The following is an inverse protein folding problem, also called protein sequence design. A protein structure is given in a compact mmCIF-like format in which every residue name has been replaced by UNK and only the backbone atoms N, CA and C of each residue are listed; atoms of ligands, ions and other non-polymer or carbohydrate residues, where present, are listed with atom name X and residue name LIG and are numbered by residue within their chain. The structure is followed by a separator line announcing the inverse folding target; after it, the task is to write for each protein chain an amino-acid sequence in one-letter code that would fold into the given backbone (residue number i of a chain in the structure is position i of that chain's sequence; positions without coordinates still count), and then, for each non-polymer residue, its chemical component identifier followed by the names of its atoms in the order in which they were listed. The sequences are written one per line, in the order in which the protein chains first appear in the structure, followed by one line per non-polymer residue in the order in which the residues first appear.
data_IF_051427947690
#
_entry.id   IF_051427947690
#
_cell.length_a   1.000
_cell.length_b   1.000
_cell.length_c   1.000
_cell.angle_alpha   90.00
_cell.angle_beta   90.00
_cell.angle_gamma   90.00
#
_symmetry.space_group_name_H-M   'P 1'
#
loop_
_entity.id
_entity.type
_entity.pdbx_description
1 polymer ?
#
# COMPACT_ATOMS: atom_id res chain seq x y z
N UNK A 1 -7.23 39.10 -2.86
CA UNK A 1 -5.97 37.81 -2.25
C UNK A 1 -4.53 37.08 -3.03
N UNK A 2 -3.72 37.73 -2.62
CA UNK A 2 -2.45 37.35 -3.57
C UNK A 2 -2.38 36.56 -4.35
N UNK A 3 -1.53 36.43 -5.69
CA UNK A 3 -1.39 35.34 -6.39
C UNK A 3 -0.30 34.11 -5.35
N UNK A 4 0.41 34.84 -4.47
CA UNK A 4 1.30 33.64 -3.17
C UNK A 4 0.65 33.17 -2.69
N UNK A 5 -0.66 33.75 -1.87
CA UNK A 5 -1.42 32.74 -1.12
C UNK A 5 -2.23 31.93 -1.56
N UNK A 6 -2.66 31.88 -2.79
CA UNK A 6 -3.09 30.95 -3.44
C UNK A 6 -2.28 29.39 -3.63
N UNK A 7 -1.20 29.82 -4.03
CA UNK A 7 -0.28 28.93 -4.43
C UNK A 7 0.20 27.89 -2.50
N UNK A 8 0.44 28.72 -1.80
CA UNK A 8 0.50 28.35 -0.60
C UNK A 8 0.00 27.62 0.22
N UNK A 9 -1.74 28.16 -0.11
CA UNK A 9 -2.92 27.20 0.16
C UNK A 9 -2.72 25.65 -0.20
N UNK A 10 -2.27 25.55 -1.23
CA UNK A 10 -2.44 24.86 -2.56
C UNK A 10 -1.33 23.31 -1.78
N UNK A 11 -0.38 24.21 -2.00
CA UNK A 11 1.09 23.68 -1.07
C UNK A 11 0.81 22.97 -0.09
N UNK A 12 0.33 23.78 0.78
CA UNK A 12 -0.45 23.06 2.11
C UNK A 12 -1.22 22.01 2.48
N UNK A 13 -2.16 22.17 1.81
CA UNK A 13 -3.37 20.87 0.59
C UNK A 13 -2.80 19.97 0.65
N UNK A 14 -1.50 19.98 -0.36
CA UNK A 14 -1.02 18.68 -0.93
C UNK A 14 -0.05 18.08 -0.18
N UNK A 15 0.31 19.32 0.86
CA UNK A 15 1.44 18.56 1.24
C UNK A 15 0.71 17.36 2.79
N UNK A 16 -0.40 18.13 3.07
CA UNK A 16 -1.14 17.05 4.06
C UNK A 16 -1.53 16.18 3.90
N UNK A 17 -2.12 15.98 2.30
CA UNK A 17 -2.79 14.70 1.80
C UNK A 17 -1.49 13.57 1.55
N UNK A 18 -0.72 14.26 0.89
CA UNK A 18 0.54 13.25 0.48
C UNK A 18 1.35 12.74 1.81
N UNK A 19 1.89 13.26 2.68
CA UNK A 19 2.03 13.05 4.29
C UNK A 19 1.60 12.07 4.74
N UNK A 20 -0.31 12.22 4.60
CA UNK A 20 -1.11 11.52 5.63
C UNK A 20 -1.26 9.92 4.27
N UNK A 21 -0.90 9.83 3.03
CA UNK A 21 -1.12 8.53 2.40
C UNK A 21 0.52 7.86 2.46
N UNK A 22 1.44 8.75 2.57
CA UNK A 22 2.75 7.64 2.84
C UNK A 22 2.88 7.48 4.61
N UNK A 23 2.44 8.01 5.73
CA UNK A 23 1.52 7.26 6.55
C UNK A 23 0.81 5.99 6.27
N UNK A 24 -0.06 6.09 6.07
CA UNK A 24 -0.86 4.92 6.18
C UNK A 24 -0.41 3.98 4.72
N UNK A 25 0.44 4.13 3.97
CA UNK A 25 0.77 3.34 3.08
C UNK A 25 1.90 2.24 4.18
N UNK A 26 2.71 2.96 4.85
CA UNK A 26 3.96 2.33 5.82
C UNK A 26 3.32 1.93 6.77
N UNK A 27 2.11 2.16 7.80
CA UNK A 27 1.54 1.74 8.70
C UNK A 27 0.48 0.07 8.13
N UNK A 28 -0.09 0.28 7.04
CA UNK A 28 -0.74 -0.55 5.65
C UNK A 28 0.31 -1.69 5.81
N UNK A 29 1.47 -1.68 5.46
CA UNK A 29 2.70 -2.73 5.17
C UNK A 29 2.68 -3.14 6.58
N UNK A 30 3.75 -2.35 7.82
CA UNK A 30 3.81 -3.05 8.70
C UNK A 30 2.99 -4.10 9.76
N UNK A 31 1.30 -3.42 9.32
CA UNK A 31 0.77 -4.21 9.65
C UNK A 31 0.49 -5.34 9.15
N UNK A 32 0.68 -5.78 8.05
CA UNK A 32 0.53 -6.65 6.79
C UNK A 32 1.98 -7.76 7.28
N UNK A 33 2.83 -7.08 7.09
CA UNK A 33 4.11 -7.55 8.07
C UNK A 33 3.85 -8.63 9.16
N UNK A 34 3.49 -7.66 10.15
CA UNK A 34 3.47 -8.32 11.65
C UNK A 34 2.37 -9.68 11.57
N UNK A 35 1.32 -9.77 11.06
CA UNK A 35 0.59 -10.78 10.80
C UNK A 35 1.01 -11.87 9.91
N UNK A 36 1.97 -11.69 8.74
CA UNK A 36 2.77 -12.54 7.91
C UNK A 36 3.91 -13.34 9.53
N UNK A 37 4.66 -12.39 9.88
CA UNK A 37 5.50 -13.12 10.95
C UNK A 37 4.41 -13.75 12.15
N UNK A 38 3.46 -13.63 12.59
CA UNK A 38 2.47 -14.32 13.16
C UNK A 38 2.37 -15.67 12.78
N UNK A 39 1.99 -15.47 11.69
CA UNK A 39 1.75 -16.68 10.80
C UNK A 39 2.66 -17.79 10.67
N UNK A 40 3.88 -17.50 10.54
CA UNK A 40 5.25 -17.96 10.82
C UNK A 40 5.61 -19.10 11.75
N UNK A 41 5.12 -18.03 13.27
CA UNK A 41 5.97 -18.20 14.34
C UNK A 41 4.40 -18.95 15.37
N UNK A 42 3.64 -19.06 14.38
CA UNK A 42 2.73 -19.93 15.28
C UNK A 42 2.57 -21.37 14.78
N UNK A 43 2.00 -21.84 15.48
CA UNK A 43 2.26 -24.06 15.28
C UNK A 43 0.57 -24.22 15.46
N UNK A 44 -0.09 -23.25 15.90
CA UNK A 44 -1.55 -24.06 16.21
C UNK A 44 -2.03 -23.94 15.11
N UNK A 45 -2.55 -25.17 14.39
CA UNK A 45 -3.64 -25.00 13.07
C UNK A 45 -4.45 -23.63 12.67
N UNK A 46 -5.17 -23.48 13.84
CA UNK A 46 -6.50 -23.54 14.13
C UNK A 46 -6.36 -21.53 14.28
N UNK A 47 -4.98 -21.51 14.78
CA UNK A 47 -4.54 -19.61 14.84
C UNK A 47 -4.21 -19.66 13.97
N UNK A 48 -3.27 -20.66 13.41
CA UNK A 48 -2.72 -19.86 11.55
C UNK A 48 -3.93 -19.75 10.65
N UNK A 49 -4.98 -20.16 10.85
CA UNK A 49 -5.71 -20.20 9.99
C UNK A 49 -7.06 -18.62 10.35
N UNK A 50 -7.13 -18.67 11.60
CA UNK A 50 -7.65 -17.20 12.24
C UNK A 50 -6.58 -16.07 11.24
N UNK A 51 -5.11 -15.88 11.66
CA UNK A 51 -4.50 -14.82 11.22
C UNK A 51 -4.64 -14.75 9.82
N UNK A 52 -4.56 -16.03 8.93
CA UNK A 52 -4.80 -15.92 7.74
C UNK A 52 -5.83 -15.25 7.51
N UNK A 53 -7.00 -15.66 7.79
CA UNK A 53 -8.10 -14.89 7.54
C UNK A 53 -8.14 -13.13 7.98
N UNK A 54 -7.86 -13.01 8.93
CA UNK A 54 -7.14 -11.84 9.10
C UNK A 54 -6.06 -11.01 8.58
N UNK A 55 -5.58 -12.03 7.58
CA UNK A 55 -4.70 -11.20 6.63
C UNK A 55 -4.96 -10.93 5.71
N UNK A 56 -6.10 -12.17 4.90
CA UNK A 56 -6.68 -11.70 3.68
C UNK A 56 -8.20 -10.47 3.74
N UNK A 57 -8.81 -10.53 4.60
CA UNK A 57 -9.71 -9.15 5.68
C UNK A 57 -8.51 -8.21 5.20
N UNK A 58 -7.73 -7.91 5.82
CA UNK A 58 -6.88 -6.65 6.04
C UNK A 58 -6.31 -6.50 4.58
N UNK A 59 -5.84 -7.22 3.65
CA UNK A 59 -5.13 -6.69 2.48
C UNK A 59 -6.84 -6.51 1.63
N UNK A 60 -7.63 -7.08 1.65
CA UNK A 60 -9.20 -6.23 1.49
C UNK A 60 -9.41 -4.85 1.59
N UNK A 61 -9.15 -4.66 2.77
CA UNK A 61 -9.65 -3.01 3.19
C UNK A 61 -8.06 -2.04 2.61
N UNK A 62 -6.70 -3.00 2.30
CA UNK A 62 -5.61 -2.29 2.11
C UNK A 62 -5.96 -2.00 0.65
N UNK A 63 -6.43 -2.35 -0.30
CA UNK A 63 -6.36 -2.56 -1.47
C UNK A 63 -7.52 -1.62 -1.86
N UNK A 64 -8.95 -1.14 -0.74
CA UNK A 64 -9.46 -0.12 -1.57
C UNK A 64 -9.27 1.28 -0.93
N UNK A 65 -8.15 1.40 0.47
CA UNK A 65 -8.08 2.61 0.05
C UNK A 65 -6.41 2.88 -0.89
N UNK A 66 -6.04 1.88 -0.95
CA UNK A 66 -4.76 2.11 -2.56
C UNK A 66 -5.81 2.36 -4.08
N UNK A 67 -7.24 2.03 -4.10
CA UNK A 67 -7.95 2.46 -5.32
C UNK A 67 -8.10 3.72 -4.79
N UNK A 68 -8.63 4.14 -3.66
CA UNK A 68 -8.87 5.89 -3.30
C UNK A 68 -7.91 6.46 -3.20
N UNK A 69 -7.27 5.65 -3.23
CA UNK A 69 -5.43 6.42 -3.48
C UNK A 69 -5.33 7.09 -4.76
N UNK A 70 -5.44 5.79 -5.54
CA UNK A 70 -5.61 6.41 -7.25
C UNK A 70 -6.40 7.05 -7.66
N UNK A 71 -7.64 7.11 -6.96
CA UNK A 71 -8.84 8.31 -7.83
C UNK A 71 -7.77 9.77 -7.38
N UNK A 72 -7.44 9.63 -5.49
CA UNK A 72 -7.09 10.98 -5.32
C UNK A 72 -5.74 11.50 -6.36
N UNK A 73 -4.76 10.36 -6.70
CA UNK A 73 -3.50 11.01 -8.00
C UNK A 73 -4.30 11.73 -9.02
N UNK A 74 -5.61 10.80 -9.63
CA UNK A 74 -5.98 11.32 -11.08
C UNK A 74 -6.47 13.12 -10.93
N UNK A 75 -7.26 13.12 -9.60
CA UNK A 75 -8.08 14.60 -9.24
C UNK A 75 -7.11 15.93 -8.62
N UNK A 76 -5.63 15.60 -8.40
CA UNK A 76 -5.45 16.19 -7.55
C UNK A 76 -3.72 16.86 -8.31
N UNK A 77 -3.43 15.49 -9.13
CA UNK A 77 -2.16 16.22 -9.58
C UNK A 77 -2.11 16.16 -10.94
N UNK A 78 -1.24 17.62 -11.21
CA UNK A 78 -1.40 17.49 -13.04
C UNK A 78 -0.54 16.69 -13.80
N UNK A 79 -1.06 16.19 -14.74
CA UNK A 79 -0.40 15.03 -15.73
C UNK A 79 1.09 14.47 -15.90
N UNK A 80 2.04 15.53 -15.40
CA UNK A 80 3.10 15.42 -15.80
C UNK A 80 3.89 14.70 -14.55
N UNK A 81 3.81 15.31 -13.20
CA UNK A 81 4.14 15.22 -11.80
C UNK A 81 3.26 13.92 -11.39
N UNK A 82 1.99 13.72 -11.94
CA UNK A 82 1.48 12.02 -11.34
C UNK A 82 1.56 10.86 -12.16
N UNK A 83 2.37 11.02 -13.74
CA UNK A 83 2.34 9.48 -14.64
C UNK A 83 3.40 8.45 -13.85
N UNK A 84 4.22 9.02 -13.15
CA UNK A 84 5.40 8.26 -12.57
C UNK A 84 4.83 7.29 -10.93
N UNK A 85 4.16 8.37 -10.59
CA UNK A 85 3.47 7.89 -9.36
C UNK A 85 2.29 6.91 -9.40
N UNK A 86 1.47 7.31 -10.80
CA UNK A 86 0.20 6.39 -11.10
C UNK A 86 1.28 4.68 -11.75
N UNK A 87 2.22 4.57 -12.41
CA UNK A 87 2.96 3.94 -12.63
C UNK A 87 2.89 2.89 -11.58
N UNK A 88 3.82 3.54 -10.47
CA UNK A 88 4.23 2.95 -9.41
C UNK A 88 3.16 2.83 -8.72
N UNK A 89 2.01 3.25 -8.20
CA UNK A 89 0.81 2.64 -7.78
C UNK A 89 0.08 1.79 -7.91
N UNK A 90 -0.03 1.42 -9.61
CA UNK A 90 -0.68 0.50 -9.90
C UNK A 90 0.51 -1.18 -9.61
N UNK A 91 1.17 -0.80 -10.12
CA UNK A 91 2.58 -2.18 -9.69
C UNK A 91 2.06 -2.41 -8.04
N UNK A 92 2.30 -1.51 -7.13
CA UNK A 92 1.67 -1.90 -5.65
C UNK A 92 0.67 -2.37 -5.55
N UNK A 93 -0.90 -1.98 -6.50
CA UNK A 93 -2.19 -2.42 -6.22
C UNK A 93 -2.25 -3.30 -7.17
N UNK A 94 -1.22 -3.96 -7.53
CA UNK A 94 -1.06 -5.37 -8.58
C UNK A 94 -1.18 -6.84 -7.29
N UNK A 95 0.06 -5.97 -6.80
CA UNK A 95 0.84 -7.16 -6.19
C UNK A 95 -0.23 -7.26 -4.61
N UNK A 96 -0.99 -6.24 -3.98
CA UNK A 96 -1.78 -6.34 -3.16
C UNK A 96 -2.56 -7.25 -3.00
N UNK A 97 -3.45 -7.17 -4.71
CA UNK A 97 -5.15 -8.16 -5.56
C UNK A 97 -3.93 -9.06 -5.69
N UNK A 98 -2.94 -9.68 -5.95
CA UNK A 98 -2.02 -10.90 -5.88
C UNK A 98 -1.82 -11.50 -4.68
N UNK A 99 -1.47 -10.99 -3.51
CA UNK A 99 -1.71 -11.09 -2.09
C UNK A 99 -2.93 -11.82 -1.72
N UNK A 100 -4.44 -11.30 -2.22
CA UNK A 100 -5.63 -11.32 -2.03
C UNK A 100 -5.96 -12.85 -2.13
N UNK A 101 -5.80 -12.89 -3.58
CA UNK A 101 -5.72 -14.22 -4.23
C UNK A 101 -5.23 -15.21 -4.21
N UNK A 102 -3.72 -15.33 -3.20
CA UNK A 102 -2.76 -16.12 -3.26
C UNK A 102 -3.53 -16.58 -1.39
N UNK A 103 -3.85 -15.52 -1.18
CA UNK A 103 -4.67 -15.83 0.95
C UNK A 103 -5.82 -16.65 0.87
N UNK A 104 -6.54 -15.95 -0.61
CA UNK A 104 -7.56 -17.42 -0.57
C UNK A 104 -7.87 -18.40 -1.27
N UNK A 105 -7.05 -18.52 -2.01
CA UNK A 105 -6.64 -19.75 -2.26
C UNK A 105 -6.23 -21.01 -1.54
N UNK A 106 -5.21 -20.17 -0.15
CA UNK A 106 -4.76 -20.85 0.63
C UNK A 106 -5.83 -20.67 2.02
N UNK A 107 -6.62 -20.29 2.30
CA UNK A 107 -7.84 -20.09 2.66
C UNK A 107 -8.73 -21.41 2.65
N UNK A 108 -8.89 -21.54 1.47
CA UNK A 108 -10.06 -22.19 0.55
C UNK A 108 -9.28 -23.87 1.43
N UNK A 109 -8.00 -23.87 0.72
CA UNK A 109 -7.44 -25.07 0.80
C UNK A 109 -7.03 -25.82 2.81
N UNK A 110 -7.26 -24.95 3.16
CA UNK A 110 -6.92 -25.09 4.80
C UNK A 110 -8.33 -25.56 5.78
N UNK A 111 -9.50 -26.07 5.27
CA UNK A 111 -10.25 -26.93 5.61
C UNK A 111 -9.82 -28.00 6.01
N UNK A 112 -8.99 -29.02 4.71
CA UNK A 112 -8.02 -30.36 4.58
C UNK A 112 -6.97 -30.16 5.40
N UNK A 113 -6.66 -29.40 5.61
CA UNK A 113 -4.68 -29.22 5.58
C UNK A 113 -3.67 -27.96 6.81
N UNK A 114 -3.25 -28.14 7.56
CA UNK A 114 -2.24 -26.92 7.78
C UNK A 114 -1.56 -25.85 6.83
N UNK A 115 -1.13 -25.07 7.05
CA UNK A 115 0.12 -24.21 6.58
C UNK A 115 1.34 -24.94 6.33
N UNK A 116 1.22 -24.87 4.79
CA UNK A 116 2.60 -26.00 4.20
C UNK A 116 3.64 -24.41 4.05
N UNK A 117 4.72 -25.09 4.01
CA UNK A 117 6.20 -24.47 4.46
C UNK A 117 5.95 -23.84 2.30
N UNK A 118 5.38 -24.31 1.56
CA UNK A 118 5.32 -23.44 0.28
C UNK A 118 4.26 -22.50 0.09
N UNK A 119 2.95 -22.53 1.29
CA UNK A 119 2.08 -21.79 1.28
C UNK A 119 2.40 -19.84 1.60
N UNK A 120 3.48 -20.42 2.82
CA UNK A 120 4.65 -19.32 3.41
C UNK A 120 5.60 -18.14 2.51
N UNK A 121 6.30 -19.47 2.09
CA UNK A 121 7.32 -19.24 0.24
C UNK A 121 6.26 -18.04 -0.53
N UNK A 122 5.40 -18.40 -0.94
CA UNK A 122 4.54 -17.75 -1.96
C UNK A 122 3.97 -16.51 -0.91
N UNK A 123 3.56 -16.26 0.10
CA UNK A 123 3.14 -14.86 1.09
C UNK A 123 4.11 -14.21 1.12
N UNK A 124 5.64 -14.96 1.18
CA UNK A 124 6.56 -14.20 1.34
C UNK A 124 7.10 -13.26 0.27
N UNK A 125 7.20 -14.11 -1.06
CA UNK A 125 7.28 -13.49 -2.08
C UNK A 125 6.89 -12.20 -2.54
N UNK A 126 5.38 -12.46 -2.36
CA UNK A 126 4.17 -10.72 -2.58
C UNK A 126 4.41 -10.25 -1.64
N UNK A 127 4.69 -10.10 -0.21
CA UNK A 127 4.83 -9.20 0.90
C UNK A 127 6.43 -8.63 -0.03
N UNK A 128 7.61 -9.19 -0.19
CA UNK A 128 8.34 -8.80 -0.71
C UNK A 128 8.12 -7.59 -1.49
N UNK A 129 7.37 -8.34 -2.68
CA UNK A 129 7.52 -6.95 -3.76
C UNK A 129 6.61 -6.01 -2.91
N UNK A 130 5.72 -5.95 -2.34
CA UNK A 130 5.02 -4.79 -2.18
C UNK A 130 5.81 -4.25 -1.03
N UNK A 131 6.61 -4.54 -0.61
CA UNK A 131 8.07 -3.49 0.38
C UNK A 131 8.61 -2.69 -0.98
N UNK A 132 9.00 -3.36 -2.39
CA UNK A 132 10.03 -3.08 -2.58
C UNK A 132 8.85 -1.65 -3.57
N UNK A 133 7.76 -2.10 -3.98
CA UNK A 133 7.24 -1.02 -4.62
C UNK A 133 6.42 0.01 -3.77
N UNK A 134 5.90 -0.32 -2.35
CA UNK A 134 5.67 0.69 -1.49
C UNK A 134 6.49 1.87 -1.16
N UNK A 135 7.84 1.32 -1.39
CA UNK A 135 9.31 2.41 -1.51
C UNK A 135 8.98 3.36 -2.73
N UNK A 136 8.89 2.66 -3.85
CA UNK A 136 8.57 3.52 -4.92
C UNK A 136 7.69 4.31 -5.34
N UNK A 137 6.57 3.88 -4.64
CA UNK A 137 5.29 5.13 -4.14
C UNK A 137 5.85 6.33 -3.23
N UNK A 138 6.01 5.48 -2.34
CA UNK A 138 6.66 6.79 -1.26
C UNK A 138 7.97 7.87 -1.53
N UNK A 139 8.86 7.32 -2.79
CA UNK A 139 10.11 8.15 -3.50
C UNK A 139 8.94 8.85 -4.11
N UNK A 140 7.91 8.45 -5.37
CA UNK A 140 7.76 9.77 -6.25
C UNK A 140 6.38 10.64 -5.46
N UNK A 141 6.03 10.42 -4.50
CA UNK A 141 5.17 10.99 -3.91
C UNK A 141 6.20 12.26 -2.32
N UNK A 142 7.28 11.88 -2.12
CA UNK A 142 8.36 12.78 -2.39
C UNK A 142 8.88 14.04 -3.07
N UNK A 143 9.35 13.48 -4.26
CA UNK A 143 9.15 14.59 -5.58
C UNK A 143 8.22 15.22 -5.55
N UNK A 144 6.79 15.00 -5.11
CA UNK A 144 5.64 15.90 -5.50
C UNK A 144 5.63 16.98 -4.80
N UNK A 145 5.61 16.49 -3.73
CA UNK A 145 6.22 17.32 -2.46
C UNK A 145 7.57 18.69 -2.29
N UNK A 146 8.70 18.15 -3.26
CA UNK A 146 9.64 19.00 -3.33
C UNK A 146 9.09 20.01 -4.83
N UNK A 147 8.62 19.17 -5.94
CA UNK A 147 8.23 20.27 -6.64
C UNK A 147 7.33 21.06 -6.10
N UNK A 148 5.84 20.90 -5.63
CA UNK A 148 5.21 21.55 -5.01
C UNK A 148 5.86 22.71 -4.22
N UNK A 149 6.97 22.56 -3.39
CA UNK A 149 7.40 23.37 -2.51
C UNK A 149 8.31 24.94 -3.62
N UNK A 150 8.76 23.85 -4.63
CA UNK A 150 9.76 25.05 -5.47
C UNK A 150 8.62 25.59 -6.21
N UNK A 151 7.55 25.47 -6.70
CA UNK A 151 6.96 26.17 -7.46
C UNK A 151 5.69 26.97 -6.62
N UNK A 152 6.03 26.95 -5.45
CA UNK A 152 5.17 27.65 -4.34
C UNK A 152 5.88 29.17 -4.22
N UNK A 153 6.78 28.73 -4.08
CA UNK A 153 8.53 29.88 -3.63
C UNK A 153 9.19 30.50 -4.59
N UNK A 154 9.09 29.99 -5.91
CA UNK A 154 9.46 30.88 -7.54
C UNK A 154 8.43 32.30 -7.38
#
# INVERSE_FOLDING_TARGET
QNELDKRVKNYEMISYLVNNSIKILNNRFETLSKIYFEIIDENDKAIQRKLLNSMLSYVGSFNNEMLTFSEFLNYYLDSNDAELLKKANEKLLNEIKKLGSRLSYIAESLEDRKVKKNDIIMINEVIGNISFFKYGVNKELQKILFNQFNNTYK
#
